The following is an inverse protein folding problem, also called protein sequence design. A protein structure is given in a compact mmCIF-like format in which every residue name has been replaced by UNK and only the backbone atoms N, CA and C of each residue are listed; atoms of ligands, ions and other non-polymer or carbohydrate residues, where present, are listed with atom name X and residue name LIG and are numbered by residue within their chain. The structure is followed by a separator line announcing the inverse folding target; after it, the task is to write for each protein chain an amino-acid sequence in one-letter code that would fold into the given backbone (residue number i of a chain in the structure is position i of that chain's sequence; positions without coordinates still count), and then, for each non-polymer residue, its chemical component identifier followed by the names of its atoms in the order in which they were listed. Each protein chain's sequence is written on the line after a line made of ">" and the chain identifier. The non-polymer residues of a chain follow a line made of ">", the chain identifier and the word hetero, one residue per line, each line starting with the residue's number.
data_IF_104610728299
#
_entry.id   IF_104610728299
#
_cell.length_a   1.000
_cell.length_b   1.000
_cell.length_c   1.000
_cell.angle_alpha   90.00
_cell.angle_beta   90.00
_cell.angle_gamma   90.00
#
_symmetry.space_group_name_H-M   'P 1'
#
loop_
_entity.id
_entity.type
_entity.pdbx_description
1 polymer ?
#
# COMPACT_ATOMS: atom_id res chain seq x y z
N UNK A 1 1.51 -20.43 -6.38
CA UNK A 1 0.40 -18.74 -6.49
C UNK A 1 1.07 -17.58 -6.46
N UNK A 2 1.36 -16.98 -7.66
CA UNK A 2 2.32 -15.91 -7.63
C UNK A 2 2.05 -14.86 -6.98
N UNK A 3 3.54 -14.57 -6.17
CA UNK A 3 3.08 -13.41 -5.14
C UNK A 3 2.98 -11.87 -6.25
N UNK A 4 1.65 -11.36 -5.78
CA UNK A 4 1.60 -10.31 -6.66
C UNK A 4 1.43 -8.69 -5.50
N UNK A 5 2.18 -8.20 -5.60
CA UNK A 5 2.22 -7.08 -4.49
C UNK A 5 1.67 -5.76 -5.58
N UNK A 6 0.21 -5.59 -4.35
CA UNK A 6 -0.56 -3.93 -4.73
C UNK A 6 -0.61 -3.01 -3.45
N UNK A 7 -0.73 -1.79 -4.12
CA UNK A 7 -0.59 -0.72 -3.18
C UNK A 7 -2.34 -0.31 -2.54
N UNK A 8 -2.58 -0.15 -1.75
CA UNK A 8 -3.66 -0.12 -1.40
C UNK A 8 -3.85 1.43 -0.30
N UNK A 9 -5.32 2.37 -0.46
CA UNK A 9 -5.52 3.55 0.35
C UNK A 9 -7.53 3.21 0.73
N UNK A 10 -7.60 2.80 2.43
CA UNK A 10 -8.84 2.67 2.19
C UNK A 10 -9.81 4.08 2.48
N UNK A 11 -8.67 5.02 1.60
CA UNK A 11 -9.35 6.07 2.37
C UNK A 11 -9.11 6.67 3.38
N UNK A 12 -10.04 7.90 4.01
CA UNK A 12 -9.94 8.69 5.06
C UNK A 12 -11.20 7.86 5.94
N UNK A 13 -10.77 6.64 7.56
CA UNK A 13 -11.60 5.84 7.98
C UNK A 13 -11.63 6.30 9.18
N UNK A 14 -12.35 6.13 9.91
CA UNK A 14 -13.16 6.42 11.32
C UNK A 14 -12.10 4.89 12.08
N UNK A 15 -10.84 5.48 12.62
CA UNK A 15 -10.15 4.46 13.49
C UNK A 15 -9.17 5.16 14.12
N UNK A 16 -8.41 4.68 15.36
CA UNK A 16 -8.16 4.70 16.25
C UNK A 16 -6.72 5.89 16.21
N UNK A 17 -5.83 5.61 14.98
CA UNK A 17 -4.60 6.04 14.48
C UNK A 17 -4.68 7.00 14.28
N UNK A 18 -5.38 7.98 14.93
CA UNK A 18 -5.52 9.84 14.86
C UNK A 18 -5.44 10.05 16.71
N UNK A 19 -5.86 9.20 17.11
CA UNK A 19 -6.30 9.63 18.36
C UNK A 19 -5.24 10.44 19.33
N UNK A 20 -4.25 10.35 18.88
CA UNK A 20 -3.21 11.43 19.35
C UNK A 20 -3.04 12.52 18.79
N UNK A 21 -3.72 12.93 18.30
CA UNK A 21 -3.44 13.93 17.01
C UNK A 21 -4.48 15.13 17.45
N UNK A 22 -4.52 16.49 17.62
CA UNK A 22 -5.45 17.29 18.09
C UNK A 22 -6.17 17.31 16.70
N UNK A 23 -7.40 17.13 16.56
CA UNK A 23 -8.12 17.00 15.50
C UNK A 23 -8.69 18.58 15.14
N UNK A 24 -8.14 19.57 14.42
CA UNK A 24 -8.95 20.63 14.39
C UNK A 24 -10.25 20.73 13.87
N UNK A 25 -11.23 21.71 14.26
CA UNK A 25 -12.19 21.88 13.70
C UNK A 25 -12.88 20.86 12.43
N UNK A 26 -11.90 21.72 11.23
CA UNK A 26 -12.05 21.30 10.00
C UNK A 26 -11.84 19.84 9.52
N UNK A 27 -11.04 19.29 10.68
CA UNK A 27 -10.40 17.62 10.79
C UNK A 27 -12.08 16.27 11.59
N UNK A 28 -12.08 17.35 12.26
CA UNK A 28 -13.25 16.69 12.87
C UNK A 28 -14.74 16.38 11.91
N UNK A 29 -15.02 17.77 11.52
CA UNK A 29 -16.04 17.83 10.30
C UNK A 29 -15.99 16.61 8.98
N UNK A 30 -14.77 16.99 8.63
CA UNK A 30 -14.33 15.66 7.94
C UNK A 30 -14.24 14.56 8.10
N UNK A 31 -14.08 14.26 9.18
CA UNK A 31 -13.84 12.89 9.85
C UNK A 31 -15.43 12.23 9.99
N UNK A 32 -16.31 13.14 10.44
CA UNK A 32 -17.66 12.89 10.82
C UNK A 32 -18.33 12.84 9.21
N UNK A 33 -18.17 13.69 8.25
CA UNK A 33 -18.81 13.80 6.83
C UNK A 33 -18.20 12.82 6.03
N UNK A 34 -17.49 12.29 5.54
CA UNK A 34 -16.14 11.70 4.42
C UNK A 34 -15.49 10.43 4.94
N UNK A 35 -15.77 10.13 6.00
CA UNK A 35 -15.00 9.24 6.86
C UNK A 35 -15.89 8.01 7.14
N UNK A 36 -14.91 7.08 6.26
CA UNK A 36 -15.57 5.36 6.08
C UNK A 36 -15.38 4.92 7.31
N UNK A 37 -16.52 4.19 7.64
CA UNK A 37 -16.34 3.06 8.86
C UNK A 37 -15.05 2.17 8.46
N UNK A 38 -14.81 1.45 9.84
CA UNK A 38 -13.39 0.64 9.74
C UNK A 38 -13.77 -0.46 8.96
N UNK A 39 -14.83 -1.15 8.85
CA UNK A 39 -15.52 -2.33 8.26
C UNK A 39 -15.19 -1.55 6.48
N UNK A 40 -15.81 -0.56 5.95
CA UNK A 40 -16.12 -0.06 5.03
C UNK A 40 -14.82 0.13 4.72
N UNK A 41 -13.47 0.51 4.91
CA UNK A 41 -12.84 0.77 4.71
C UNK A 41 -11.31 -0.78 4.64
N UNK A 42 -11.99 -1.62 5.71
CA UNK A 42 -11.33 -3.46 5.17
C UNK A 42 -11.79 -3.81 4.36
N UNK A 43 -12.85 -3.61 3.25
CA UNK A 43 -13.39 -4.30 2.03
C UNK A 43 -12.58 -3.56 1.51
N UNK A 44 -11.91 -2.46 1.11
CA UNK A 44 -10.79 -1.69 0.09
C UNK A 44 -9.69 -2.66 0.11
N UNK A 45 -9.39 -2.71 1.50
CA UNK A 45 -8.21 -3.67 1.42
C UNK A 45 -8.39 -4.93 1.26
N UNK A 46 -9.44 -5.68 1.41
CA UNK A 46 -10.22 -7.21 1.12
C UNK A 46 -10.01 -7.23 -0.74
N UNK A 47 -10.78 -6.07 -1.37
CA UNK A 47 -10.33 -6.04 -2.80
C UNK A 47 -9.16 -5.76 -2.85
N UNK A 48 -8.44 -4.59 -2.92
CA UNK A 48 -6.92 -5.42 -3.48
C UNK A 48 -6.05 -6.17 -3.42
N UNK A 49 -6.74 -6.95 -2.13
CA UNK A 49 -6.04 -8.66 -2.21
C UNK A 49 -6.68 -9.22 -3.17
N UNK A 50 -8.40 -9.52 -3.33
CA UNK A 50 -8.51 -10.53 -3.77
C UNK A 50 -9.00 -10.01 -5.50
N UNK A 51 -8.87 -8.84 -6.03
CA UNK A 51 -9.54 -8.65 -6.67
C UNK A 51 -11.16 -8.40 -6.97
N UNK A 52 -11.70 -7.81 -7.98
CA UNK A 52 -13.16 -7.16 -8.38
C UNK A 52 -14.14 -8.90 -8.64
N UNK A 53 -13.55 -9.79 -9.04
CA UNK A 53 -13.73 -10.96 -8.86
C UNK A 53 -13.90 -12.04 -7.64
N UNK A 54 -13.04 -11.89 -6.76
CA UNK A 54 -12.76 -12.52 -5.53
C UNK A 54 -11.90 -13.51 -5.88
N UNK A 55 -11.39 -14.01 -7.25
CA UNK A 55 -10.34 -14.89 -7.90
C UNK A 55 -9.16 -14.71 -7.02
N UNK A 56 -8.15 -14.96 -6.87
CA UNK A 56 -6.57 -14.75 -6.94
C UNK A 56 -5.87 -15.73 -7.67
N UNK A 57 -6.28 -16.56 -9.01
CA UNK A 57 -6.35 -16.86 -10.30
C UNK A 57 -6.97 -16.48 -11.66
N UNK A 58 -6.61 -16.43 -12.48
CA UNK A 58 -6.81 -15.80 -13.72
C UNK A 58 -6.35 -14.32 -14.38
N UNK A 59 -6.33 -14.08 -15.34
CA UNK A 59 -5.90 -13.16 -16.27
C UNK A 59 -6.20 -11.66 -15.75
N UNK A 60 -7.37 -11.36 -14.73
CA UNK A 60 -7.56 -10.57 -14.20
C UNK A 60 -6.43 -10.19 -12.80
N UNK A 61 -5.84 -10.95 -12.52
CA UNK A 61 -5.23 -11.01 -10.94
C UNK A 61 -4.08 -10.23 -11.61
N UNK A 62 -3.53 -10.51 -12.55
CA UNK A 62 -2.67 -9.99 -13.56
C UNK A 62 -1.74 -8.63 -13.76
N UNK A 63 -3.41 -8.13 -13.55
CA UNK A 63 -3.35 -6.37 -13.55
C UNK A 63 -3.21 -5.59 -12.09
N UNK A 64 -3.21 -6.48 -11.07
CA UNK A 64 -3.38 -6.33 -9.71
C UNK A 64 -1.57 -5.72 -9.64
N UNK A 65 -0.86 -6.41 -10.29
CA UNK A 65 0.64 -6.22 -10.09
C UNK A 65 1.45 -4.72 -10.19
N UNK A 66 1.82 -4.53 -9.14
CA UNK A 66 2.44 -3.04 -8.95
C UNK A 66 1.05 -2.10 -9.27
N UNK A 67 -0.33 -2.32 -8.73
CA UNK A 67 -1.03 -0.99 -9.32
C UNK A 67 -1.25 -1.05 -7.74
N UNK A 68 -2.11 0.20 -8.11
CA UNK A 68 -2.49 1.02 -6.89
C UNK A 68 -4.03 1.31 -6.74
N UNK A 69 -4.88 0.87 -5.40
CA UNK A 69 -5.90 0.60 -5.82
C UNK A 69 -6.72 1.58 -4.75
N UNK A 70 -7.50 2.66 -4.97
CA UNK A 70 -8.18 3.36 -4.42
C UNK A 70 -9.91 3.13 -4.07
N UNK A 71 -10.88 2.71 -3.30
CA UNK A 71 -12.20 3.11 -3.55
C UNK A 71 -12.63 2.33 -4.24
N UNK A 72 -12.47 0.52 -4.65
CA UNK A 72 -12.67 -0.66 -5.04
C UNK A 72 -12.02 -0.54 -6.62
N UNK A 73 -11.30 0.24 -7.06
CA UNK A 73 -10.67 0.48 -8.46
C UNK A 73 -9.37 0.73 -7.80
N UNK A 74 -8.61 0.57 -9.14
CA UNK A 74 -7.49 0.46 -9.54
C UNK A 74 -7.31 2.40 -9.81
N UNK A 75 -5.92 2.29 -9.81
CA UNK A 75 -6.10 4.09 -10.28
C UNK A 75 -4.44 4.47 -10.29
N UNK A 76 -4.23 5.37 -11.14
CA UNK A 76 -2.63 5.81 -11.87
C UNK A 76 -2.64 6.79 -9.96
N UNK A 77 -1.08 6.01 -9.91
CA UNK A 77 -0.25 6.80 -8.33
C UNK A 77 -0.12 8.62 -8.65
N UNK A 78 0.08 9.51 -7.72
CA UNK A 78 0.05 10.49 -8.38
C UNK A 78 1.79 10.63 -9.15
N UNK A 79 1.75 11.66 -9.95
CA UNK A 79 2.95 11.96 -11.05
C UNK A 79 4.43 11.79 -10.48
N UNK A 80 4.18 12.58 -9.28
CA UNK A 80 5.50 12.28 -8.43
C UNK A 80 6.15 11.44 -8.15
N UNK A 81 5.08 10.05 -7.90
CA UNK A 81 5.77 8.09 -7.57
C UNK A 81 6.06 7.80 -8.52
N UNK A 82 5.00 7.92 -10.26
CA UNK A 82 5.53 6.86 -11.09
C UNK A 82 6.85 8.05 -12.10
N UNK A 83 7.11 9.34 -11.69
CA UNK A 83 8.21 10.25 -12.21
C UNK A 83 9.57 9.87 -11.66
N UNK A 84 10.62 10.47 -12.15
CA UNK A 84 12.37 10.32 -12.19
C UNK A 84 12.44 10.01 -10.71
N UNK A 85 11.98 11.37 -9.62
CA UNK A 85 12.33 11.48 -8.36
C UNK A 85 11.36 10.52 -7.98
N UNK A 86 10.30 9.75 -7.83
CA UNK A 86 9.72 8.74 -7.02
C UNK A 86 10.47 7.51 -7.30
N UNK A 87 10.73 7.18 -8.51
CA UNK A 87 11.67 5.82 -9.00
C UNK A 87 12.49 6.13 -7.98
N UNK A 88 13.87 7.41 -8.19
CA UNK A 88 15.40 7.18 -7.33
C UNK A 88 14.54 7.42 -5.89
N UNK A 89 13.31 7.64 -5.21
CA UNK A 89 13.33 7.84 -3.84
C UNK A 89 12.81 5.85 -3.75
N UNK A 90 12.04 5.28 -4.61
CA UNK A 90 12.09 4.11 -4.06
C UNK A 90 13.22 3.18 -3.93
N UNK A 91 14.00 3.41 -4.88
CA UNK A 91 15.51 2.56 -5.29
C UNK A 91 15.81 2.91 -3.67
N UNK A 92 15.90 4.34 -3.49
CA UNK A 92 17.25 4.46 -2.02
C UNK A 92 15.98 3.94 -0.95
N UNK A 93 14.98 4.08 -0.80
CA UNK A 93 14.26 3.87 0.25
C UNK A 93 14.86 2.19 0.41
N UNK A 94 14.55 1.05 -0.34
CA UNK A 94 14.46 -0.17 -0.70
C UNK A 94 16.08 -0.39 -0.03
N UNK A 95 17.09 0.34 -0.99
CA UNK A 95 18.27 -0.06 -0.36
C UNK A 95 18.85 0.10 1.10
N UNK A 96 18.64 1.52 1.41
CA UNK A 96 18.75 1.72 3.29
C UNK A 96 17.68 0.94 3.85
N UNK A 97 16.15 0.54 3.67
CA UNK A 97 15.52 -0.40 4.31
C UNK A 97 16.62 -1.95 4.76
N UNK A 98 16.43 -2.27 3.89
CA UNK A 98 17.71 -3.59 3.94
C UNK A 98 18.96 -3.29 4.34
N UNK A 99 19.64 -2.39 4.08
CA UNK A 99 20.74 -2.24 5.36
C UNK A 99 20.34 -1.94 6.65
N UNK A 100 19.30 -1.78 6.90
CA UNK A 100 18.96 -1.23 8.36
C UNK A 100 18.76 -2.51 8.58
N UNK A 101 17.95 -3.34 7.80
CA UNK A 101 17.30 -4.58 8.69
C UNK A 101 17.95 -5.70 8.86
N UNK A 102 19.33 -5.43 7.89
CA UNK A 102 20.15 -6.67 7.81
C UNK A 102 21.40 -6.33 8.96
N UNK A 103 21.23 -4.98 10.08
CA UNK A 103 22.22 -5.01 10.86
C UNK A 103 21.05 -5.36 12.24
N UNK A 104 20.37 -5.78 12.18
CA UNK A 104 19.32 -6.17 13.14
C UNK A 104 19.29 -7.61 12.70
N UNK A 105 18.74 -8.39 11.50
CA UNK A 105 18.63 -9.76 10.75
C UNK A 105 19.30 -9.82 9.73
N UNK A 106 21.02 -10.50 10.19
CA UNK A 106 21.55 -10.71 8.91
C UNK A 106 21.52 -11.06 7.99
N UNK A 107 20.77 -12.20 8.01
CA UNK A 107 19.99 -13.38 6.69
C UNK A 107 18.81 -12.22 5.85
N UNK A 108 18.82 -11.28 6.67
CA UNK A 108 17.40 -10.66 5.47
C UNK A 108 18.59 -10.39 4.06
N UNK A 109 19.82 -10.17 3.73
CA UNK A 109 20.92 -10.05 2.81
C UNK A 109 20.58 -11.10 1.66
N UNK A 110 20.84 -12.38 2.69
CA UNK A 110 20.96 -13.47 2.03
C UNK A 110 19.30 -13.70 1.05
N UNK A 111 18.75 -13.49 2.10
CA UNK A 111 16.88 -13.71 1.21
C UNK A 111 17.17 -12.65 0.00
N UNK A 112 17.60 -11.44 0.58
CA UNK A 112 17.64 -10.44 -0.83
C UNK A 112 18.47 -10.48 -2.25
N UNK A 113 19.96 -11.20 -2.48
CA UNK A 113 20.34 -11.65 -2.80
C UNK A 113 20.15 -12.83 -3.53
N UNK A 114 19.03 -13.94 -2.42
CA UNK A 114 18.95 -15.15 -3.31
C UNK A 114 17.50 -14.87 -4.06
N UNK A 115 16.54 -14.08 -3.51
CA UNK A 115 15.50 -13.89 -4.24
C UNK A 115 15.11 -12.36 -5.20
N UNK A 116 15.39 -11.37 -5.03
CA UNK A 116 15.62 -10.07 -5.18
C UNK A 116 16.59 -9.09 -6.44
N UNK A 117 17.79 -10.52 -6.57
CA UNK A 117 18.47 -10.58 -7.56
C UNK A 117 18.00 -10.36 -9.12
N UNK A 118 17.90 -9.38 -9.82
CA UNK A 118 17.81 -9.11 -11.37
C UNK A 118 18.90 -9.76 -12.26
#
# INVERSE_FOLDING_TARGET
>A
MPLIPTAVTPGLCTSQLGRSHSANLILRFRQLLLARTSEQGARQLAWAALGPDGHLEGRHVGYLRGAYASTGQMREPSDWVIGKEGWEAQERLWLETVSILEGAAPEIRKIVDEYFVE
#
